data_IF_692042333429
#
_entry.id   IF_692042333429
#
_cell.length_a   1.000
_cell.length_b   1.000
_cell.length_c   1.000
_cell.angle_alpha   90.00
_cell.angle_beta   90.00
_cell.angle_gamma   90.00
#
_symmetry.space_group_name_H-M   'P 1'
#
loop_
_entity.id
_entity.type
_entity.pdbx_description
1 polymer ?
#
# COMPACT_ATOMS: atom_id res chain seq x y z
N UNK A 1 -5.40 4.70 19.88
CA UNK A 1 -6.23 3.89 18.94
C UNK A 1 -4.17 2.71 18.85
N UNK A 2 -4.72 1.16 18.65
CA UNK A 2 -3.27 0.26 19.23
C UNK A 2 -3.45 -0.34 17.59
N UNK A 3 -2.33 -0.61 16.86
CA UNK A 3 -2.58 -1.16 15.50
C UNK A 3 -0.79 -1.86 15.49
N UNK A 4 -0.57 -3.14 15.51
CA UNK A 4 0.71 -4.12 15.70
C UNK A 4 1.01 -3.72 16.75
N UNK A 5 0.47 -3.55 17.77
CA UNK A 5 1.64 -3.16 18.83
C UNK A 5 1.75 -2.16 19.28
N UNK A 6 1.87 -1.06 18.30
CA UNK A 6 1.94 0.58 17.98
C UNK A 6 0.94 1.49 18.23
N UNK A 7 1.01 2.31 19.12
CA UNK A 7 0.33 3.60 19.53
C UNK A 7 0.20 4.86 18.37
N UNK A 8 -1.21 4.32 17.69
CA UNK A 8 -1.41 6.02 16.99
C UNK A 8 -2.24 6.75 17.43
N UNK A 9 -2.40 7.80 16.71
CA UNK A 9 -2.89 8.89 17.24
C UNK A 9 -4.25 8.95 16.69
N UNK A 10 -4.56 8.54 15.50
CA UNK A 10 -5.45 8.24 14.85
C UNK A 10 -5.23 7.60 13.73
N UNK A 11 -6.69 6.55 13.41
CA UNK A 11 -6.71 5.69 13.08
C UNK A 11 -6.38 5.92 11.24
N UNK A 12 -6.45 7.05 10.88
CA UNK A 12 -6.87 7.81 9.63
C UNK A 12 -5.21 7.95 8.27
N UNK A 13 -5.02 7.96 7.55
CA UNK A 13 -4.04 7.86 6.29
C UNK A 13 -4.89 7.76 5.31
N UNK A 14 -3.74 7.68 4.31
CA UNK A 14 -3.71 7.56 2.88
C UNK A 14 -3.97 6.02 2.28
N UNK A 15 -3.97 5.92 1.60
CA UNK A 15 -4.33 4.24 0.90
C UNK A 15 -2.65 4.28 -0.05
N UNK A 16 -2.16 3.50 -0.47
CA UNK A 16 -1.24 3.31 -1.26
C UNK A 16 -1.50 3.50 -2.32
N UNK A 17 -0.64 4.90 -3.38
CA UNK A 17 -0.97 5.71 -4.25
C UNK A 17 0.03 6.66 -4.94
N UNK A 18 -0.04 6.85 -6.32
CA UNK A 18 0.51 8.12 -6.08
C UNK A 18 1.23 9.23 -5.29
N UNK A 19 0.00 9.57 -4.33
CA UNK A 19 0.14 10.31 -3.53
C UNK A 19 0.61 9.98 -2.27
N UNK A 20 1.22 8.75 -1.87
CA UNK A 20 1.96 8.32 -0.91
C UNK A 20 3.37 7.91 -1.26
N UNK A 21 3.35 7.91 -2.77
CA UNK A 21 5.21 8.06 -3.33
C UNK A 21 6.17 8.76 -2.21
N UNK A 22 6.20 10.22 -2.91
CA UNK A 22 7.23 11.20 -2.54
C UNK A 22 6.95 11.73 -1.26
N UNK A 23 8.29 12.11 -0.92
CA UNK A 23 8.15 12.50 0.63
C UNK A 23 7.58 13.36 0.92
N UNK A 24 7.70 14.99 0.48
CA UNK A 24 6.64 15.62 0.59
C UNK A 24 4.61 15.37 0.89
N UNK A 25 4.71 14.27 -0.14
CA UNK A 25 3.29 13.98 0.35
C UNK A 25 3.14 13.30 1.34
N UNK A 26 3.94 12.25 2.37
CA UNK A 26 3.63 11.53 2.96
C UNK A 26 3.99 12.65 4.08
N UNK A 27 5.12 13.09 4.37
CA UNK A 27 5.01 14.69 5.41
C UNK A 27 3.49 15.56 5.44
N UNK A 28 3.22 15.95 4.24
CA UNK A 28 1.99 16.76 4.10
C UNK A 28 0.97 15.89 4.41
N UNK A 29 0.61 14.61 4.36
CA UNK A 29 -0.39 13.87 5.01
C UNK A 29 -0.41 14.00 6.57
N UNK A 30 0.57 13.43 7.09
CA UNK A 30 1.34 13.27 8.21
C UNK A 30 0.83 14.71 8.76
N UNK A 31 1.47 15.59 8.55
CA UNK A 31 1.26 17.57 9.19
C UNK A 31 -0.50 17.43 8.91
N UNK A 32 -1.49 16.89 8.03
CA UNK A 32 -2.68 17.39 7.74
C UNK A 32 -3.32 16.16 8.93
N UNK A 33 -3.06 15.38 9.75
CA UNK A 33 -3.44 14.30 10.72
C UNK A 33 -3.18 12.65 10.34
N UNK A 34 -2.68 12.58 9.38
CA UNK A 34 -2.71 11.08 9.23
C UNK A 34 -1.44 10.72 9.76
N UNK A 35 -1.98 9.41 10.46
CA UNK A 35 -1.28 8.46 11.32
C UNK A 35 -0.81 7.22 10.96
N UNK A 36 -1.40 6.59 10.04
CA UNK A 36 -1.32 5.00 9.26
C UNK A 36 -1.37 5.72 8.05
N UNK A 37 0.33 5.01 7.05
CA UNK A 37 0.75 5.40 5.61
C UNK A 37 1.12 4.92 5.36
N UNK A 38 -0.45 4.23 4.43
CA UNK A 38 0.65 3.07 2.89
C UNK A 38 0.94 3.75 2.20
N UNK A 39 2.27 3.52 1.86
CA UNK A 39 3.29 3.37 1.00
C UNK A 39 2.74 2.98 -0.47
N UNK A 40 3.20 3.59 -0.93
CA UNK A 40 2.91 3.63 -2.52
C UNK A 40 3.52 1.72 -3.05
N UNK A 41 2.70 0.75 -3.57
CA UNK A 41 3.56 -0.46 -3.85
C UNK A 41 4.36 -0.13 -4.44
N UNK A 42 5.53 -1.19 -4.17
CA UNK A 42 6.81 -1.42 -5.11
C UNK A 42 7.04 -3.31 -5.41
N UNK A 43 7.58 -3.15 -6.18
CA UNK A 43 7.33 -4.24 -7.50
C UNK A 43 8.68 -4.70 -8.51
N UNK A 44 9.43 -5.90 -8.57
CA UNK A 44 10.50 -6.42 -8.64
C UNK A 44 10.82 -5.98 -10.41
N UNK A 45 9.80 -5.30 -11.20
CA UNK A 45 10.04 -4.78 -12.56
C UNK A 45 10.75 -3.47 -12.04
N UNK A 46 10.71 -2.63 -11.19
CA UNK A 46 11.59 -1.65 -10.75
C UNK A 46 10.72 -0.42 -10.91
N UNK A 47 10.90 -0.16 -12.52
CA UNK A 47 9.98 1.05 -13.36
C UNK A 47 9.31 0.48 -14.26
N UNK A 48 7.86 0.61 -13.74
CA UNK A 48 6.86 0.81 -14.93
C UNK A 48 7.08 1.76 -15.97
N UNK A 49 7.16 1.95 -17.34
CA UNK A 49 6.88 2.34 -18.09
C UNK A 49 5.40 3.02 -18.86
N UNK A 50 5.06 3.99 -18.24
CA UNK A 50 3.63 4.17 -18.62
C UNK A 50 2.92 5.38 -19.62
N UNK A 51 2.72 5.04 -20.75
CA UNK A 51 2.19 6.07 -22.27
C UNK A 51 1.43 6.86 -21.90
N UNK A 52 0.24 6.93 -20.76
CA UNK A 52 -0.54 8.19 -20.37
C UNK A 52 -0.91 7.89 -18.41
N UNK A 53 -1.53 8.93 -18.75
CA UNK A 53 -1.83 9.36 -16.99
C UNK A 53 -2.34 7.90 -16.49
N UNK A 54 -2.27 7.80 -15.29
CA UNK A 54 -2.42 6.63 -14.67
C UNK A 54 -3.76 7.03 -13.84
N UNK A 55 -4.47 8.42 -13.99
CA UNK A 55 -5.21 8.71 -12.79
C UNK A 55 -6.07 9.74 -13.52
N UNK A 56 -7.43 9.76 -13.53
CA UNK A 56 -7.98 10.87 -13.82
C UNK A 56 -8.27 11.98 -12.89
N UNK A 57 -8.77 12.97 -13.64
CA UNK A 57 -8.65 14.46 -12.86
C UNK A 57 -9.63 14.66 -11.82
N UNK A 58 -10.94 13.35 -11.80
CA UNK A 58 -12.15 13.27 -10.76
C UNK A 58 -12.01 12.50 -10.23
N UNK A 59 -10.58 11.59 -9.85
CA UNK A 59 -9.92 10.62 -9.00
C UNK A 59 -11.24 9.71 -9.17
N UNK A 60 -11.57 8.97 -9.88
CA UNK A 60 -12.13 7.81 -10.11
C UNK A 60 -12.18 6.55 -11.19
N UNK A 61 -10.93 6.94 -12.09
CA UNK A 61 -10.52 6.18 -13.00
C UNK A 61 -9.04 6.06 -12.91
N UNK A 62 -8.70 4.99 -13.18
CA UNK A 62 -7.07 4.58 -13.25
C UNK A 62 -6.85 3.90 -14.61
N UNK A 63 -5.91 4.22 -15.34
CA UNK A 63 -5.91 3.27 -16.77
C UNK A 63 -4.81 2.21 -16.67
N UNK A 64 -4.27 1.74 -15.67
CA UNK A 64 -3.35 0.87 -15.17
C UNK A 64 -3.52 0.08 -13.80
N UNK A 65 -3.44 -0.58 -13.43
CA UNK A 65 -3.69 -1.34 -12.11
C UNK A 65 -2.42 -1.37 -11.18
N UNK A 66 -1.51 -1.18 -11.62
CA UNK A 66 0.21 -0.51 -11.20
C UNK A 66 0.94 0.30 -12.19
N UNK A 67 1.15 1.53 -11.11
CA UNK A 67 2.32 2.29 -11.11
C UNK A 67 3.26 2.52 -10.49
N UNK A 68 4.26 2.87 -10.98
CA UNK A 68 5.39 2.82 -10.24
C UNK A 68 6.32 3.66 -11.23
N UNK A 69 6.31 5.17 -10.83
CA UNK A 69 7.41 5.91 -11.41
C UNK A 69 8.98 5.65 -11.14
N UNK A 70 9.34 5.21 -10.01
CA UNK A 70 10.42 5.50 -9.14
C UNK A 70 11.13 3.90 -9.17
N UNK A 71 12.06 3.72 -9.00
CA UNK A 71 12.71 2.58 -9.27
C UNK A 71 13.00 2.40 -7.37
N UNK A 72 12.95 0.63 -7.28
CA UNK A 72 12.61 0.71 -5.42
C UNK A 72 13.51 1.33 -4.69
N UNK A 73 14.63 1.84 -4.74
CA UNK A 73 15.81 2.21 -4.30
C UNK A 73 15.71 3.64 -3.95
N UNK A 74 15.02 4.30 -5.00
CA UNK A 74 14.74 5.49 -5.36
C UNK A 74 13.49 5.55 -4.23
N UNK A 75 12.49 4.46 -4.70
CA UNK A 75 11.01 4.64 -3.71
C UNK A 75 11.97 4.31 -2.22
N UNK A 76 12.30 3.74 -1.75
CA UNK A 76 13.17 3.90 -0.16
C UNK A 76 14.09 4.60 -0.20
N UNK A 77 14.57 5.62 -1.14
CA UNK A 77 15.21 6.89 -0.27
C UNK A 77 14.13 7.97 0.01
N UNK A 78 12.76 7.48 -0.55
CA UNK A 78 12.18 9.06 -0.42
C UNK A 78 11.21 8.53 0.70
N UNK A 79 11.05 7.39 1.45
CA UNK A 79 10.00 6.59 2.30
C UNK A 79 11.22 7.12 3.77
N UNK A 80 12.28 6.89 3.64
CA UNK A 80 13.84 6.98 4.83
C UNK A 80 13.33 8.50 5.17
N UNK A 81 13.21 9.57 3.87
CA UNK A 81 13.90 10.95 4.13
C UNK A 81 12.02 11.04 4.45
N UNK A 82 11.25 10.56 4.27
CA UNK A 82 9.40 11.22 5.27
C UNK A 82 9.77 10.61 6.33
N UNK A 83 10.69 9.42 6.45
CA UNK A 83 10.28 9.12 7.91
C UNK A 83 11.61 10.00 9.23
N UNK A 84 12.78 10.34 8.36
CA UNK A 84 13.59 11.40 9.07
C UNK A 84 12.59 12.32 8.91
N UNK A 85 12.04 13.00 8.37
CA UNK A 85 11.67 14.62 7.95
C UNK A 85 10.47 14.45 9.35
N UNK A 86 9.96 13.61 9.24
CA UNK A 86 8.17 13.31 10.16
C UNK A 86 9.23 13.51 11.44
N UNK A 87 10.25 12.77 12.23
CA UNK A 87 10.41 13.05 13.52
C UNK A 87 11.47 14.53 13.68
N UNK A 88 11.83 15.29 12.49
CA UNK A 88 12.83 16.47 12.86
C UNK A 88 11.69 17.14 12.96
N UNK A 89 10.51 17.18 12.33
CA UNK A 89 9.48 18.15 12.32
C UNK A 89 8.51 18.05 13.66
N UNK A 90 7.97 16.77 14.14
CA UNK A 90 7.95 15.86 15.59
C UNK A 90 8.15 17.13 16.54
N UNK A 91 9.61 16.98 16.40
CA UNK A 91 10.42 17.76 17.49
C UNK A 91 10.42 19.56 17.15
N UNK A 92 10.74 19.37 15.91
CA UNK A 92 10.61 21.20 15.80
C UNK A 92 9.46 21.90 16.20
N UNK A 93 8.34 21.44 15.32
CA UNK A 93 6.78 21.78 15.86
C UNK A 93 7.03 21.31 17.62
N UNK A 94 7.64 21.43 17.98
CA UNK A 94 6.78 20.53 19.85
C UNK A 94 5.89 20.00 19.77
N UNK A 95 5.00 19.28 18.67
CA UNK A 95 4.74 18.26 19.17
C UNK A 95 4.35 17.50 20.04
N UNK A 96 3.54 17.04 20.57
CA UNK A 96 2.91 16.22 21.95
C UNK A 96 3.37 14.82 21.79
N UNK A 97 3.98 14.04 23.24
CA UNK A 97 4.31 12.49 22.86
C UNK A 97 5.80 12.39 22.71
N UNK A 98 6.53 11.03 23.09
CA UNK A 98 7.78 10.73 22.78
C UNK A 98 8.38 10.66 20.65
N UNK A 99 7.07 10.56 20.58
CA UNK A 99 6.82 9.54 19.07
C UNK A 99 6.03 10.80 17.84
N UNK A 100 6.34 10.52 16.38
CA UNK A 100 5.23 11.07 15.87
C UNK A 100 4.19 10.58 15.68
N UNK A 101 3.59 9.01 16.77
CA UNK A 101 2.61 8.73 16.68
C UNK A 101 1.81 8.24 15.29
N UNK A 102 3.07 7.46 14.14
CA UNK A 102 3.06 7.44 12.81
C UNK A 102 3.38 5.78 13.08
N UNK A 103 2.62 4.91 12.17
CA UNK A 103 2.98 3.87 11.24
C UNK A 103 3.18 3.92 9.98
N UNK A 104 4.30 3.92 9.01
CA UNK A 104 4.28 3.11 7.99
C UNK A 104 4.03 2.10 7.46
N UNK A 105 2.69 1.59 6.80
CA UNK A 105 2.70 0.09 6.28
C UNK A 105 3.26 0.22 5.01
N UNK A 106 4.19 -0.85 4.82
CA UNK A 106 4.48 -1.60 3.20
C UNK A 106 3.40 -1.46 2.38
N UNK A 107 3.92 -1.46 1.32
CA UNK A 107 2.56 -2.62 0.18
C UNK A 107 3.38 -2.94 -1.15
N UNK A 108 3.47 -4.11 -1.12
CA UNK A 108 4.59 -4.84 -1.90
C UNK A 108 3.42 -5.45 -2.86
N UNK A 109 3.59 -6.23 -4.02
CA UNK A 109 2.82 -6.70 -5.24
C UNK A 109 4.03 -7.55 -5.96
N UNK A 110 3.68 -7.96 -6.86
CA UNK A 110 4.20 -8.97 -7.99
C UNK A 110 3.82 -11.28 -7.49
N UNK A 111 4.55 -11.90 -8.27
CA UNK A 111 4.60 -12.87 -7.38
C UNK A 111 4.95 -13.25 -6.48
N UNK A 112 5.20 -14.57 -5.84
CA UNK A 112 6.68 -14.56 -4.34
C UNK A 112 7.99 -14.67 -4.94
N UNK A 113 8.25 -15.19 -6.49
CA UNK A 113 9.48 -15.45 -7.18
C UNK A 113 9.75 -14.11 -7.55
N UNK A 114 8.91 -12.77 -7.80
CA UNK A 114 9.56 -11.46 -7.84
C UNK A 114 9.51 -10.83 -6.54
N UNK A 115 8.61 -10.80 -5.58
CA UNK A 115 9.31 -10.93 -4.30
C UNK A 115 10.29 -10.88 -3.80
N UNK A 116 10.76 -12.48 -3.72
CA UNK A 116 12.01 -12.97 -3.65
C UNK A 116 13.87 -12.79 -4.61
N UNK A 117 13.18 -11.39 -5.77
CA UNK A 117 14.18 -10.82 -6.36
C UNK A 117 15.35 -10.08 -5.25
N UNK A 118 16.76 -10.09 -6.14
CA UNK A 118 17.35 -8.90 -4.93
C UNK A 118 17.28 -7.91 -4.92
N UNK A 119 16.44 -7.13 -5.42
CA UNK A 119 16.17 -5.81 -5.22
C UNK A 119 14.51 -5.40 -4.11
N UNK A 120 14.02 -6.46 -4.49
CA UNK A 120 13.29 -6.46 -3.35
C UNK A 120 13.77 -6.78 -2.07
N UNK A 121 14.10 -7.95 -2.16
CA UNK A 121 14.82 -7.97 -1.15
C UNK A 121 16.03 -7.32 -0.18
N UNK A 122 16.75 -7.06 -1.03
CA UNK A 122 16.97 -5.56 -0.33
C UNK A 122 16.26 -4.23 0.50
N UNK A 123 15.23 -4.21 -0.50
CA UNK A 123 14.02 -3.16 -0.13
C UNK A 123 13.92 -2.97 1.26
N UNK A 124 13.44 -4.90 1.49
CA UNK A 124 12.54 -5.39 2.92
C UNK A 124 13.40 -5.18 3.35
N UNK A 125 14.93 -5.72 3.62
CA UNK A 125 15.83 -5.49 4.54
C UNK A 125 16.29 -4.23 4.89
N UNK A 126 16.68 -3.48 4.10
CA UNK A 126 17.01 -1.71 4.36
C UNK A 126 15.45 -1.24 4.99
N UNK A 127 14.51 -1.71 4.41
CA UNK A 127 13.49 -1.15 6.16
C UNK A 127 13.42 -1.80 6.93
N UNK A 128 13.48 -2.30 7.54
CA UNK A 128 13.75 -3.64 8.76
C UNK A 128 14.99 -2.60 9.42
N UNK A 129 16.16 -2.43 8.50
CA UNK A 129 17.26 -1.86 9.53
C UNK A 129 17.56 -0.74 8.12
N UNK A 130 17.71 0.48 8.38
CA UNK A 130 17.91 1.70 7.87
C UNK A 130 19.33 2.55 8.53
N UNK A 131 20.09 1.72 9.21
CA UNK A 131 21.11 2.62 10.21
C UNK A 131 22.04 3.16 9.46
N UNK A 132 22.78 2.84 8.65
CA UNK A 132 23.16 3.38 7.51
C UNK A 132 23.07 4.59 7.20
N UNK A 133 22.01 4.34 5.99
CA UNK A 133 21.21 5.27 4.92
C UNK A 133 20.73 6.25 5.67
N UNK A 134 19.98 6.04 6.76
CA UNK A 134 19.72 6.77 7.76
C UNK A 134 20.52 7.90 8.07
N UNK A 135 21.46 7.45 8.26
CA UNK A 135 22.72 8.70 8.91
C UNK A 135 22.93 9.65 7.72
N UNK A 136 22.91 9.57 6.52
CA UNK A 136 22.96 10.18 4.99
C UNK A 136 22.25 11.26 4.90
N UNK A 137 20.96 10.77 5.30
CA UNK A 137 19.76 11.59 5.30
C UNK A 137 19.88 12.71 6.50
N UNK A 138 19.99 11.90 7.97
CA UNK A 138 20.28 12.76 9.22
C UNK A 138 21.00 14.33 8.76
N UNK A 139 22.42 13.33 8.08
CA UNK A 139 23.18 14.45 7.64
C UNK A 139 22.99 15.83 6.77
N UNK A 140 22.30 15.51 5.87
CA UNK A 140 21.52 16.13 4.93
C UNK A 140 20.34 16.92 5.10
N UNK A 141 19.59 16.79 6.26
CA UNK A 141 18.73 17.14 6.71
C UNK A 141 19.49 18.42 8.00
N UNK A 142 20.45 18.15 8.51
CA UNK A 142 21.02 18.62 9.40
C UNK A 142 21.35 20.24 8.77
N UNK A 143 21.57 20.18 7.86
CA UNK A 143 22.14 21.34 6.75
C UNK A 143 21.11 22.53 6.97
N UNK A 144 19.61 22.22 7.29
CA UNK A 144 18.76 23.12 7.74
C UNK A 144 18.08 22.92 8.89
N UNK A 145 18.15 22.07 9.42
CA UNK A 145 17.97 21.73 10.74
C UNK A 145 18.66 21.25 11.85
N UNK A 146 19.86 21.60 12.62
CA UNK A 146 21.21 20.68 13.39
C UNK A 146 20.93 19.71 14.19
N UNK A 147 19.88 20.33 14.79
CA UNK A 147 19.11 19.77 16.38
C UNK A 147 18.55 18.15 15.46
N UNK A 148 18.23 18.08 14.44
CA UNK A 148 18.32 16.39 14.08
C UNK A 148 19.18 15.37 14.38
N UNK A 149 20.45 15.63 14.73
CA UNK A 149 21.22 14.66 14.90
C UNK A 149 21.40 14.32 16.55
N UNK A 150 20.09 14.85 17.13
CA UNK A 150 20.05 14.82 18.75
C UNK A 150 18.59 14.03 18.60
N UNK A 151 18.03 13.50 17.94
CA UNK A 151 16.64 12.83 17.81
C UNK A 151 17.11 11.98 17.63
N UNK A 152 16.27 10.48 18.63
CA UNK A 152 16.57 9.19 18.36
C UNK A 152 15.74 8.72 17.54
N UNK A 153 15.99 8.27 16.22
CA UNK A 153 15.18 8.39 14.76
C UNK A 153 15.30 6.94 15.01
N UNK A 154 13.99 5.80 14.90
CA UNK A 154 14.09 4.34 14.91
C UNK A 154 14.66 3.97 13.65
N UNK A 155 15.66 2.54 13.62
CA UNK A 155 16.01 2.47 12.48
C UNK A 155 15.39 1.36 11.50
N UNK A 156 14.14 0.96 11.89
CA UNK A 156 13.18 0.61 11.47
C UNK A 156 11.95 1.10 10.93
N UNK A 157 11.88 1.04 9.74
CA UNK A 157 10.69 2.11 8.81
C UNK A 157 9.21 1.69 9.34
N UNK A 158 9.52 0.25 9.26
CA UNK A 158 8.19 -0.08 9.33
C UNK A 158 8.10 -2.24 9.70
N UNK A 159 7.87 -2.20 10.51
CA UNK A 159 7.27 -3.93 10.86
C UNK A 159 6.08 -4.75 10.09
N UNK A 160 5.55 -4.14 9.01
CA UNK A 160 4.18 -4.51 8.64
C UNK A 160 4.00 -3.85 6.95
N UNK A 161 3.21 -5.01 6.40
CA UNK A 161 3.23 -4.95 5.14
C UNK A 161 1.73 -5.37 4.37
N UNK A 162 1.32 -4.54 3.47
CA UNK A 162 0.05 -5.20 3.00
C UNK A 162 0.86 -6.00 1.70
N UNK A 163 0.26 -7.25 1.40
CA UNK A 163 0.15 -7.53 0.03
C UNK A 163 -0.75 -6.95 -0.99
N UNK A 164 -0.36 -6.34 -2.18
CA UNK A 164 -1.48 -5.91 -3.21
C UNK A 164 -1.52 -6.84 -3.94
N UNK A 165 -2.43 -7.44 -4.08
CA UNK A 165 -2.24 -8.84 -5.24
C UNK A 165 -2.79 -8.13 -6.44
N UNK A 166 -2.35 -8.74 -7.62
CA UNK A 166 -2.80 -8.66 -8.85
C UNK A 166 -4.47 -8.90 -9.15
N UNK A 167 -5.01 -8.33 -9.84
CA UNK A 167 -6.60 -9.19 -10.62
C UNK A 167 -5.27 -10.68 -11.45
N UNK A 168 -6.19 -11.60 -10.69
CA UNK A 168 -5.60 -12.96 -11.47
C UNK A 168 -4.87 -13.47 -10.53
N UNK A 169 -4.60 -13.27 -9.51
CA UNK A 169 -3.73 -13.86 -8.39
C UNK A 169 -4.05 -15.26 -8.51
N UNK A 170 -3.68 -16.30 -7.66
CA UNK A 170 -4.24 -17.30 -7.31
C UNK A 170 -4.31 -17.51 -6.05
N UNK A 171 -4.99 -18.27 -5.40
CA UNK A 171 -5.25 -18.32 -3.80
C UNK A 171 -4.09 -18.73 -2.97
N UNK A 172 -3.86 -19.90 -3.97
CA UNK A 172 -2.56 -20.35 -3.66
C UNK A 172 -1.28 -19.92 -3.28
N UNK A 173 -0.97 -18.73 -4.57
CA UNK A 173 -0.05 -17.81 -4.79
C UNK A 173 -0.01 -16.77 -3.36
N UNK A 174 -1.35 -16.07 -3.26
CA UNK A 174 -1.50 -15.29 -2.31
C UNK A 174 -1.00 -15.78 -0.92
N UNK A 175 -0.97 -17.11 -0.66
CA UNK A 175 -0.77 -17.75 0.70
C UNK A 175 0.39 -17.83 1.04
N UNK A 176 1.22 -18.32 -0.62
CA UNK A 176 2.63 -18.55 -0.03
C UNK A 176 3.23 -17.46 -0.09
N UNK A 177 2.78 -15.85 -0.62
CA UNK A 177 3.54 -14.83 -0.38
C UNK A 177 3.14 -14.50 1.28
N UNK A 178 2.07 -14.95 1.69
CA UNK A 178 1.90 -14.23 3.27
C UNK A 178 2.90 -15.31 4.21
N UNK A 179 2.66 -16.53 3.73
CA UNK A 179 3.76 -17.12 4.60
C UNK A 179 5.09 -16.62 4.64
N UNK A 180 5.33 -16.18 3.64
CA UNK A 180 6.76 -15.73 3.36
C UNK A 180 6.84 -14.79 3.95
N UNK A 181 6.21 -13.45 4.20
CA UNK A 181 6.12 -12.44 5.29
C UNK A 181 5.77 -12.53 6.73
N UNK A 182 5.31 -13.31 6.37
CA UNK A 182 5.25 -13.64 8.10
C UNK A 182 6.28 -14.89 8.79
N UNK A 183 6.28 -15.42 8.09
CA UNK A 183 7.86 -16.16 8.53
C UNK A 183 8.80 -16.11 8.61
N UNK A 184 9.35 -15.41 7.13
CA UNK A 184 10.80 -15.50 6.65
C UNK A 184 11.12 -13.76 6.88
N UNK A 185 10.15 -12.60 6.86
CA UNK A 185 10.52 -11.96 6.94
C UNK A 185 10.01 -10.80 8.55
N UNK A 186 9.27 -12.29 9.02
CA UNK A 186 8.49 -11.18 10.26
C UNK A 186 8.01 -10.08 10.33
N UNK A 187 6.86 -9.79 9.10
CA UNK A 187 5.99 -8.41 9.00
C UNK A 187 4.99 -8.97 9.55
N UNK A 188 4.45 -8.10 10.73
CA UNK A 188 2.49 -8.09 10.57
C UNK A 188 2.53 -7.86 8.92
N UNK A 189 1.15 -8.58 8.48
CA UNK A 189 0.90 -9.10 7.09
C UNK A 189 -0.59 -8.87 6.84
N UNK A 190 -1.14 -7.60 6.06
CA UNK A 190 -2.45 -7.78 5.22
C UNK A 190 -2.32 -8.20 4.63
N UNK A 191 -3.44 -8.63 3.63
CA UNK A 191 -3.86 -8.94 2.17
C UNK A 191 -4.92 -8.17 1.79
N UNK A 192 -4.41 -7.24 0.33
CA UNK A 192 -5.19 -6.83 -0.19
C UNK A 192 -6.41 -7.42 -0.74
N UNK A 193 -7.37 -7.47 -0.29
CA UNK A 193 -8.89 -7.86 -1.37
C UNK A 193 -9.36 -7.14 -2.53
N UNK A 194 -9.59 -7.84 -3.30
CA UNK A 194 -10.75 -6.80 -4.87
C UNK A 194 -12.20 -6.96 -4.22
N UNK A 195 -12.59 -5.86 -4.59
CA UNK A 195 -14.26 -5.48 -4.51
C UNK A 195 -15.12 -7.15 -5.51
N UNK A 196 -14.35 -7.56 -6.34
CA UNK A 196 -14.69 -8.74 -6.82
C UNK A 196 -15.10 -10.31 -6.19
N UNK A 197 -14.51 -10.13 -4.59
CA UNK A 197 -14.70 -10.60 -3.87
C UNK A 197 -16.17 -11.64 -3.28
N UNK A 198 -17.00 -10.28 -3.19
CA UNK A 198 -18.41 -10.87 -3.64
C UNK A 198 -19.47 -11.24 -4.43
N UNK A 199 -18.38 -11.31 -5.61
CA UNK A 199 -19.44 -11.98 -7.00
C UNK A 199 -20.17 -11.15 -7.54
N UNK A 200 -20.23 -11.28 -9.22
CA UNK A 200 -20.90 -10.63 -9.87
C UNK A 200 -22.14 -10.47 -9.39
N UNK A 201 -23.03 -10.83 -8.85
CA UNK A 201 -24.68 -10.51 -8.87
C UNK A 201 -24.59 -9.24 -7.87
N UNK A 202 -23.73 -9.23 -6.95
CA UNK A 202 -23.77 -8.44 -5.39
C UNK A 202 -22.96 -7.57 -5.70
N UNK A 203 -22.38 -7.12 -6.53
CA UNK A 203 -21.44 -5.97 -6.97
C UNK A 203 -22.02 -5.18 -7.90
N UNK A 204 -22.81 -6.04 -8.94
CA UNK A 204 -23.32 -5.61 -9.54
C UNK A 204 -24.80 -4.58 -9.09
N UNK A 205 -25.46 -6.02 -8.08
CA UNK A 205 -26.68 -5.37 -7.32
C UNK A 205 -26.24 -3.74 -6.41
N UNK A 206 -25.12 -3.63 -5.86
CA UNK A 206 -24.29 -2.70 -4.55
C UNK A 206 -24.27 -1.52 -6.04
N UNK A 207 -23.55 -1.93 -6.86
CA UNK A 207 -23.29 -0.89 -7.68
C UNK A 207 -24.27 0.07 -8.01
N UNK A 208 -24.98 -0.72 -9.08
CA UNK A 208 -26.11 0.16 -10.18
C UNK A 208 -27.70 0.33 -9.63
N UNK A 209 -27.78 -0.32 -8.63
CA UNK A 209 -29.03 -0.78 -7.99
C UNK A 209 -29.01 0.52 -6.68
N UNK A 210 -27.96 -0.21 -6.09
CA UNK A 210 -28.15 0.36 -4.58
C UNK A 210 -27.90 1.51 -4.42
N UNK A 211 -25.97 1.79 -5.17
CA UNK A 211 -25.61 2.99 -5.64
C UNK A 211 -25.98 4.29 -6.40
N UNK A 212 -27.11 3.30 -7.21
CA UNK A 212 -27.62 3.82 -8.78
C UNK A 212 -26.45 4.77 -9.48
N UNK A 213 -25.01 3.80 -9.73
CA UNK A 213 -24.20 4.44 -10.48
C UNK A 213 -24.41 3.45 -12.04
N UNK A 214 -25.70 3.83 -13.07
CA UNK A 214 -26.07 3.10 -13.60
C UNK A 214 -25.57 2.91 -14.95
N UNK A 215 -24.37 3.89 -15.02
CA UNK A 215 -23.10 4.28 -16.12
C UNK A 215 -22.21 2.90 -16.28
N UNK A 216 -21.77 2.45 -14.53
CA UNK A 216 -20.47 1.80 -14.50
C UNK A 216 -21.03 0.29 -14.78
N UNK A 217 -20.12 -0.28 -15.85
CA UNK A 217 -20.39 -1.32 -16.17
C UNK A 217 -19.35 -2.77 -15.95
N UNK A 218 -19.21 -3.57 -14.83
CA UNK A 218 -18.58 -4.46 -14.38
C UNK A 218 -18.78 -5.42 -15.37
N UNK A 219 -17.52 -5.79 -16.00
CA UNK A 219 -17.77 -7.06 -17.07
C UNK A 219 -17.19 -8.36 -16.59
N UNK A 220 -17.92 -9.67 -16.84
CA UNK A 220 -17.39 -10.80 -16.32
C UNK A 220 -16.37 -11.13 -16.37
N UNK A 221 -15.22 -10.70 -17.27
CA UNK A 221 -13.85 -10.65 -16.80
C UNK A 221 -13.24 -10.80 -15.64
N UNK A 222 -13.84 -9.44 -15.13
CA UNK A 222 -13.35 -8.90 -13.65
C UNK A 222 -13.65 -10.24 -12.69
N UNK A 223 -14.37 -10.71 -12.88
CA UNK A 223 -14.89 -11.95 -11.42
C UNK A 223 -14.13 -13.32 -11.88
N UNK A 224 -14.04 -13.55 -13.35
CA UNK A 224 -13.06 -14.62 -13.23
C UNK A 224 -11.54 -15.15 -12.86
N UNK A 225 -10.76 -14.28 -12.38
CA UNK A 225 -9.37 -14.53 -12.69
C UNK A 225 -9.17 -13.82 -11.04
N UNK A 226 -10.47 -13.03 -10.02
CA UNK A 226 -9.82 -13.10 -8.59
C UNK A 226 -10.61 -14.08 -7.78
N UNK A 227 -9.87 -14.03 -6.41
CA UNK A 227 -10.07 -14.23 -5.52
C UNK A 227 -11.18 -14.47 -5.13
N UNK A 228 -11.80 -16.11 -5.00
CA UNK A 228 -13.60 -16.17 -5.23
C UNK A 228 -13.45 -15.93 -2.73
N UNK A 229 -14.57 -15.89 -2.78
CA UNK A 229 -15.19 -15.83 -1.13
C UNK A 229 -14.83 -17.07 -1.02
N UNK A 230 -15.26 -18.04 -1.54
CA UNK A 230 -15.24 -19.95 -1.01
C UNK A 230 -13.51 -20.00 -0.64
N UNK A 231 -12.86 -19.64 -1.45
CA UNK A 231 -11.45 -19.90 -1.34
C UNK A 231 -10.86 -19.06 -0.80
N UNK A 232 -11.12 -17.33 -0.51
CA UNK A 232 -10.80 -16.48 0.31
C UNK A 232 -10.76 -16.92 2.01
N UNK A 233 -11.81 -17.08 2.57
CA UNK A 233 -12.39 -17.62 4.39
C UNK A 233 -11.52 -18.58 4.25
N UNK A 234 -11.13 -19.93 3.92
CA UNK A 234 -10.35 -20.70 4.26
C UNK A 234 -8.99 -20.53 4.18
N UNK A 235 -8.35 -19.81 3.33
CA UNK A 235 -6.82 -18.98 3.22
C UNK A 235 -6.94 -18.31 4.12
N UNK A 236 -7.49 -17.30 4.36
CA UNK A 236 -7.86 -16.15 5.42
C UNK A 236 -7.57 -16.57 7.16
N UNK A 237 -8.13 -18.01 7.07
CA UNK A 237 -8.45 -18.71 8.74
C UNK A 237 -6.39 -19.31 8.60
N UNK A 238 -6.26 -19.74 7.72
CA UNK A 238 -5.23 -20.56 7.68
C UNK A 238 -4.07 -19.36 8.03
N UNK A 239 -3.77 -18.32 7.27
CA UNK A 239 -3.10 -16.80 7.68
C UNK A 239 -3.08 -16.81 9.18
N UNK A 240 -4.22 -16.38 9.06
CA UNK A 240 -4.50 -15.85 10.97
C UNK A 240 -3.59 -16.89 11.59
N UNK A 241 -3.96 -18.25 11.76
CA UNK A 241 -3.02 -19.19 12.09
C UNK A 241 -1.70 -19.45 12.21
N UNK A 242 -1.22 -19.02 11.07
CA UNK A 242 0.48 -18.61 10.86
C UNK A 242 0.71 -17.87 11.56
N UNK A 243 0.13 -16.45 11.50
CA UNK A 243 0.44 -15.00 12.14
C UNK A 243 0.46 -15.04 13.44
N UNK A 244 -0.29 -15.93 14.20
CA UNK A 244 -0.27 -16.50 15.57
C UNK A 244 1.00 -17.08 15.86
N UNK A 245 1.30 -18.09 15.46
CA UNK A 245 2.43 -19.09 15.68
C UNK A 245 3.90 -18.41 15.39
N UNK A 246 3.72 -17.38 14.75
CA UNK A 246 4.79 -16.70 14.49
C UNK A 246 5.30 -15.19 15.57
N UNK A 247 4.17 -15.25 16.19
CA UNK A 247 3.70 -13.74 17.21
C UNK A 247 3.34 -12.85 16.12
N UNK A 248 2.78 -12.62 15.06
CA UNK A 248 2.46 -11.32 14.44
C UNK A 248 1.16 -11.52 14.67
N UNK A 249 0.46 -10.14 13.67
CA UNK A 249 -0.67 -9.96 13.53
C UNK A 249 -1.29 -9.77 11.85
N UNK A 250 -2.05 -10.32 11.42
CA UNK A 250 -2.81 -11.22 9.96
C UNK A 250 -3.85 -10.29 10.01
N UNK A 251 -4.15 -9.45 8.63
CA UNK A 251 -5.52 -8.87 8.66
C UNK A 251 -6.12 -9.14 7.09
N UNK A 252 -6.84 -7.80 6.63
CA UNK A 252 -7.36 -7.95 5.73
C UNK A 252 -7.26 -6.21 4.90
N UNK A 253 -7.11 -6.13 3.98
CA UNK A 253 -7.61 -4.66 2.96
C UNK A 253 -8.90 -4.54 2.70
N UNK A 254 -9.57 -3.86 2.91
CA UNK A 254 -10.99 -3.52 2.01
C UNK A 254 -11.09 -2.17 1.51
N UNK A 255 -11.30 -2.02 0.02
CA UNK A 255 -10.56 -3.34 -0.53
C UNK A 255 -9.96 -2.28 -1.98
N UNK A 256 -9.78 -2.64 -3.13
CA UNK A 256 -8.57 -2.03 -3.97
C UNK A 256 -9.72 -1.46 -5.32
N UNK A 257 -9.11 -0.92 -6.59
CA UNK A 257 -9.92 -0.74 -7.24
C UNK A 257 -10.65 -1.65 -7.96
N UNK A 258 -11.37 -1.43 -8.85
CA UNK A 258 -12.39 -2.51 -9.68
C UNK A 258 -12.56 -1.88 -10.87
N UNK A 259 -12.21 -3.38 -11.78
CA UNK A 259 -12.13 -3.49 -12.99
C UNK A 259 -12.91 -2.99 -14.02
N UNK A 260 -13.38 -2.14 -14.94
CA UNK A 260 -15.02 -1.62 -15.55
C UNK A 260 -14.51 -1.12 -16.50
N UNK A 261 -15.35 -1.20 -17.65
CA UNK A 261 -15.56 -0.56 -19.06
C UNK A 261 -15.37 0.63 -18.89
N UNK A 262 -14.33 1.21 -19.76
CA UNK A 262 -14.09 3.03 -19.98
C UNK A 262 -15.60 3.17 -20.98
N UNK A 263 -16.86 3.42 -20.64
CA UNK A 263 -18.17 3.43 -21.40
C UNK A 263 -18.11 5.10 -21.65
N UNK A 264 -17.54 5.64 -19.96
CA UNK A 264 -17.71 7.07 -19.68
C UNK A 264 -16.92 7.93 -20.71
N UNK A 265 -15.82 7.14 -21.66
CA UNK A 265 -14.61 7.79 -22.01
C UNK A 265 -13.83 8.66 -21.20
N UNK A 266 -13.64 8.50 -20.00
CA UNK A 266 -12.66 8.68 -18.80
C UNK A 266 -11.47 9.03 -19.72
N UNK A 267 -10.58 8.04 -19.88
CA UNK A 267 -9.27 8.08 -20.84
C UNK A 267 -9.90 7.93 -22.22
N UNK A 268 -8.72 7.57 -23.17
CA UNK A 268 -9.19 8.01 -24.93
C UNK A 268 -9.80 6.85 -25.20
N UNK A 269 -10.63 6.64 -26.19
CA UNK A 269 -11.44 5.67 -26.80
C UNK A 269 -11.03 4.14 -27.55
N UNK A 270 -9.58 3.99 -27.39
CA UNK A 270 -8.54 2.92 -27.53
C UNK A 270 -8.38 2.03 -26.23
N UNK A 271 -8.37 3.19 -25.30
CA UNK A 271 -8.81 2.49 -23.91
C UNK A 271 -10.30 1.84 -23.28
N UNK A 272 -10.10 0.66 -23.47
CA UNK A 272 -11.95 -0.14 -23.27
C UNK A 272 -11.77 -0.99 -22.03
N UNK A 273 -10.92 -0.59 -21.39
CA UNK A 273 -11.04 -0.61 -19.70
C UNK A 273 -10.20 0.56 -18.85
N UNK A 274 -10.59 0.35 -17.68
CA UNK A 274 -10.48 1.25 -16.18
C UNK A 274 -10.30 0.68 -15.11
N UNK A 275 -9.82 1.24 -14.47
CA UNK A 275 -9.65 0.51 -13.01
C UNK A 275 -10.61 1.60 -11.95
N UNK A 276 -11.78 1.65 -11.75
CA UNK A 276 -12.71 2.50 -10.73
C UNK A 276 -11.98 2.83 -9.38
N UNK A 277 -12.12 3.82 -8.94
CA UNK A 277 -11.82 4.38 -7.73
C UNK A 277 -12.72 4.41 -6.91
N UNK A 278 -12.72 5.56 -5.80
CA UNK A 278 -13.89 6.45 -5.72
C UNK A 278 -15.26 6.53 -4.72
N UNK A 279 -15.84 7.55 -5.33
CA UNK A 279 -16.97 7.68 -5.01
C UNK A 279 -18.12 5.95 -5.24
N UNK A 280 -17.67 5.40 -6.18
CA UNK A 280 -18.48 3.96 -6.22
C UNK A 280 -18.28 3.25 -5.51
N UNK A 281 -16.67 3.15 -4.91
CA UNK A 281 -16.45 2.10 -3.82
C UNK A 281 -15.67 2.68 -2.10
N UNK A 282 -16.78 4.13 -2.03
CA UNK A 282 -17.01 4.10 -0.69
C UNK A 282 -17.95 4.20 0.04
#
# INVERSE_FOLDING_TARGET
>A
TQFFGQALDSPFGPAAGPHSQMAQNIVAAWLCGARYIELKTVQTLDELNVSKPCIDMEDEGYNVEWSQELKVAQSFDEYLLAWVLIHALHRKLDFQGDSPGVIFNLSVGYDLAGIQQPNMQWFLDQVNDCTERKQEVIEQVARYYPAVRDINIPDRISDNVTLSTMHGCPPGEIEGICEYLLRDKRLHTLVKCNPTLLGPAEVRSLINVDLKFIDIVVPDIAFEHGLKYDDAVPMLRKLQSVAKDCGLEFGIKLSNTLEVENRRQVFSADEKMMYLSGRPLH
#
